data_IF_808606471228
#
_entry.id   IF_808606471228
#
_cell.length_a   1.000
_cell.length_b   1.000
_cell.length_c   1.000
_cell.angle_alpha   90.00
_cell.angle_beta   90.00
_cell.angle_gamma   90.00
#
_symmetry.space_group_name_H-M   'P 1'
#
loop_
_entity.id
_entity.type
_entity.pdbx_description
1 polymer ?
#
# COMPACT_ATOMS: atom_id res chain seq x y z
N UNK A 1 16.19 3.07 -19.04
CA UNK A 1 15.02 2.63 -18.47
C UNK A 1 13.91 2.92 -17.25
N UNK A 2 12.93 3.03 -17.50
CA UNK A 2 11.65 3.49 -17.03
C UNK A 2 10.73 3.02 -15.87
N UNK A 3 11.32 2.96 -14.62
CA UNK A 3 10.40 1.90 -13.76
C UNK A 3 8.82 2.27 -13.67
N UNK A 4 8.23 0.82 -13.92
CA UNK A 4 6.90 0.53 -13.73
C UNK A 4 6.81 0.99 -12.02
N UNK A 5 5.39 1.67 -12.09
CA UNK A 5 4.55 1.90 -10.14
C UNK A 5 3.46 1.53 -10.54
N UNK A 6 3.19 0.94 -9.50
CA UNK A 6 1.63 0.84 -9.38
C UNK A 6 0.71 1.54 -8.61
N UNK A 7 0.00 2.31 -8.45
CA UNK A 7 -0.26 3.22 -7.59
C UNK A 7 -1.74 2.98 -7.40
N UNK A 8 -2.23 2.37 -6.20
CA UNK A 8 -3.60 2.03 -5.24
C UNK A 8 -4.10 3.28 -4.79
N UNK A 9 -5.46 4.04 -5.23
CA UNK A 9 -5.51 4.77 -4.10
C UNK A 9 -7.14 4.44 -4.50
N UNK A 10 -8.27 5.38 -3.21
CA UNK A 10 -9.16 4.54 -2.35
C UNK A 10 -9.24 4.87 -1.22
N UNK A 11 -10.48 5.32 -0.26
CA UNK A 11 -11.23 6.06 0.76
C UNK A 11 -10.40 4.75 1.50
N UNK A 12 -10.56 5.52 2.90
CA UNK A 12 -10.35 4.38 3.59
C UNK A 12 -10.80 3.44 3.94
N UNK A 13 -10.46 2.10 4.67
CA UNK A 13 -11.44 0.88 4.73
C UNK A 13 -11.96 0.12 3.16
N UNK A 14 -11.41 0.78 2.28
CA UNK A 14 -11.85 0.02 0.51
C UNK A 14 -11.06 -1.23 0.49
N UNK A 15 -10.56 -1.49 1.18
CA UNK A 15 -9.82 -2.95 0.79
C UNK A 15 -8.58 -2.60 0.12
N UNK A 16 -7.62 -1.34 0.34
CA UNK A 16 -5.99 -0.79 -0.99
C UNK A 16 -5.15 -2.18 -0.58
N UNK A 17 -5.25 -2.79 1.02
CA UNK A 17 -3.97 -2.99 1.72
C UNK A 17 -4.09 -4.71 1.14
N UNK A 18 -5.58 -5.19 1.56
CA UNK A 18 -5.19 -6.75 0.67
C UNK A 18 -5.03 -6.73 -0.94
N UNK A 19 -5.71 -5.34 -1.51
CA UNK A 19 -5.03 -5.58 -2.95
C UNK A 19 -3.79 -5.31 -3.42
N UNK A 20 -3.19 -4.41 -2.59
CA UNK A 20 -1.31 -4.66 -2.83
C UNK A 20 -0.98 -5.45 -2.48
N UNK A 21 -1.37 -6.01 -1.46
CA UNK A 21 -0.62 -7.58 -1.19
C UNK A 21 -0.30 -9.02 -2.37
N UNK A 22 -1.84 -8.92 -3.14
CA UNK A 22 -2.70 -10.04 -4.35
C UNK A 22 -1.77 -9.45 -5.05
N UNK A 23 -1.71 -8.29 -5.56
CA UNK A 23 -0.48 -7.57 -6.83
C UNK A 23 0.87 -8.04 -5.84
N UNK A 24 1.40 -7.84 -5.06
CA UNK A 24 2.45 -7.70 -4.59
C UNK A 24 3.11 -9.46 -4.75
N UNK A 25 2.20 -10.43 -4.49
CA UNK A 25 2.46 -11.55 -4.47
C UNK A 25 2.65 -12.52 -5.88
N UNK A 26 1.39 -11.62 -7.00
CA UNK A 26 1.60 -11.78 -8.10
C UNK A 26 2.86 -11.59 -8.97
N UNK A 27 3.33 -10.09 -8.80
CA UNK A 27 4.20 -9.81 -9.40
C UNK A 27 5.89 -9.65 -9.20
N UNK A 28 5.76 -10.00 -8.12
CA UNK A 28 7.21 -10.07 -7.32
C UNK A 28 7.87 -9.30 -6.99
N UNK A 29 6.98 -7.55 -6.45
CA UNK A 29 7.36 -6.15 -6.12
C UNK A 29 7.68 -6.24 -4.75
N UNK A 30 7.62 -4.91 -4.60
CA UNK A 30 7.50 -4.19 -2.82
C UNK A 30 6.60 -2.84 -3.07
N UNK A 31 5.86 -3.22 -1.58
CA UNK A 31 4.96 -2.39 -1.11
C UNK A 31 5.24 -0.94 -0.48
N UNK A 32 4.83 0.09 -1.11
CA UNK A 32 5.18 1.32 0.07
C UNK A 32 4.44 1.87 0.41
N UNK A 33 3.96 1.88 1.31
CA UNK A 33 2.95 2.88 2.28
C UNK A 33 2.79 4.68 1.62
N UNK A 34 1.72 4.88 1.15
CA UNK A 34 1.92 6.75 1.16
C UNK A 34 0.62 6.77 1.91
N UNK A 35 0.44 6.48 3.41
CA UNK A 35 -0.24 6.94 3.78
C UNK A 35 0.20 7.57 5.34
N UNK A 36 0.14 8.75 5.42
CA UNK A 36 0.36 9.72 6.23
C UNK A 36 0.28 9.04 7.88
N UNK A 37 -0.95 8.75 7.82
CA UNK A 37 -1.36 7.97 9.37
C UNK A 37 -0.33 6.81 9.92
N UNK A 38 0.24 5.83 9.26
CA UNK A 38 1.19 4.69 9.27
C UNK A 38 2.62 5.58 9.45
N UNK A 39 2.99 6.81 9.35
CA UNK A 39 4.00 7.52 9.53
C UNK A 39 4.68 7.74 10.80
N UNK A 40 3.04 7.75 11.95
CA UNK A 40 3.00 8.33 13.54
C UNK A 40 2.94 6.67 14.23
N UNK A 41 4.95 7.00 14.84
CA UNK A 41 5.13 5.82 15.93
C UNK A 41 4.19 5.54 16.94
N UNK A 42 3.61 4.55 16.91
CA UNK A 42 3.04 4.31 18.57
C UNK A 42 1.32 4.31 17.86
N UNK A 43 1.05 4.71 16.47
CA UNK A 43 -0.21 4.57 16.61
C UNK A 43 -0.48 3.12 15.27
N UNK A 44 -0.59 2.24 16.23
CA UNK A 44 -1.00 1.15 15.70
C UNK A 44 -2.33 0.24 15.53
N UNK A 45 -3.53 1.16 16.03
CA UNK A 45 -4.62 1.05 16.68
C UNK A 45 -5.47 2.03 16.14
N UNK A 46 -6.29 2.67 14.74
CA UNK A 46 -6.63 3.47 14.33
C UNK A 46 -7.88 3.29 13.21
#
# INVERSE_FOLDING_TARGET
MKNKVYIICGPTSSGKTSLALDLCKKYGGEIVSADSRQICKGIDIG
#
